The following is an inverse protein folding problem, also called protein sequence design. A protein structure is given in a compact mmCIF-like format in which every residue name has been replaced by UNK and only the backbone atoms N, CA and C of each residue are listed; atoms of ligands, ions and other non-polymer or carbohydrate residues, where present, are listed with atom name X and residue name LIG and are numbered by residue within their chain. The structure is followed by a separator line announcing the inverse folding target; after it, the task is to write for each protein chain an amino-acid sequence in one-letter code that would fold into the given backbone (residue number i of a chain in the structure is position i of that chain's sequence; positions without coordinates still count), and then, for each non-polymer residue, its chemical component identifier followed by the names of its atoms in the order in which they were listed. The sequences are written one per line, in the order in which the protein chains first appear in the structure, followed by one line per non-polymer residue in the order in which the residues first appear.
data_IF_500008283998
#
_entry.id   IF_500008283998
#
_cell.length_a   1.000
_cell.length_b   1.000
_cell.length_c   1.000
_cell.angle_alpha   90.00
_cell.angle_beta   90.00
_cell.angle_gamma   90.00
#
_symmetry.space_group_name_H-M   'P 1'
#
loop_
_entity.id
_entity.type
_entity.pdbx_description
1 polymer ?
#
# COMPACT_ATOMS: atom_id res chain seq x y z
N UNK A 1 13.55 -3.70 5.60
CA UNK A 1 13.45 -1.93 5.32
C UNK A 1 14.26 -1.86 4.74
N UNK A 2 14.43 -1.25 2.74
CA UNK A 2 15.42 -1.76 2.10
C UNK A 2 16.62 -0.72 2.56
N UNK A 3 17.87 -1.04 1.85
CA UNK A 3 18.84 0.33 2.32
C UNK A 3 19.15 1.76 1.35
N UNK A 4 18.13 1.44 0.46
CA UNK A 4 17.71 2.74 -0.65
C UNK A 4 16.77 3.56 0.55
N UNK A 5 15.82 2.90 0.86
CA UNK A 5 14.50 3.97 1.56
C UNK A 5 15.37 4.57 2.67
N UNK A 6 16.20 3.91 3.94
CA UNK A 6 17.25 4.25 4.77
C UNK A 6 17.83 5.57 4.35
N UNK A 7 18.49 5.26 3.44
CA UNK A 7 19.69 6.32 2.69
C UNK A 7 18.29 7.82 2.48
N UNK A 8 17.28 7.49 1.68
CA UNK A 8 16.51 8.27 1.28
C UNK A 8 15.97 9.49 2.26
N UNK A 9 15.45 8.24 3.26
CA UNK A 9 15.02 9.01 4.88
C UNK A 9 15.92 9.57 5.36
N UNK A 10 17.03 9.76 5.75
CA UNK A 10 17.88 9.88 6.74
C UNK A 10 18.55 11.51 5.76
N UNK A 11 18.38 11.22 4.54
CA UNK A 11 18.91 12.84 3.39
C UNK A 11 17.62 13.95 3.97
N UNK A 12 16.32 13.29 3.45
CA UNK A 12 15.00 13.95 3.87
C UNK A 12 14.83 14.65 5.42
N UNK A 13 15.48 13.94 6.40
CA UNK A 13 15.26 14.26 7.81
C UNK A 13 16.36 15.24 7.73
N UNK A 14 17.06 15.69 6.69
CA UNK A 14 18.32 16.28 7.21
C UNK A 14 18.55 17.81 5.77
N UNK A 15 17.80 18.31 5.65
CA UNK A 15 17.42 19.06 4.48
C UNK A 15 18.77 20.23 3.79
N UNK A 16 19.28 20.43 5.32
CA UNK A 16 20.49 21.87 5.21
C UNK A 16 21.54 21.22 5.00
N UNK A 17 21.74 20.03 4.52
CA UNK A 17 23.32 19.53 4.60
C UNK A 17 23.55 19.01 3.01
N UNK A 18 23.25 19.20 2.20
CA UNK A 18 22.78 18.76 1.18
C UNK A 18 23.94 19.80 -0.07
N UNK A 19 24.78 20.19 0.05
CA UNK A 19 25.68 20.55 -1.00
C UNK A 19 26.10 19.85 -1.85
N UNK A 20 26.12 19.64 -3.36
CA UNK A 20 26.56 18.41 -4.70
C UNK A 20 27.48 17.66 -4.07
N UNK A 21 28.65 18.19 -3.43
CA UNK A 21 30.00 17.38 -3.04
C UNK A 21 29.52 16.21 -2.04
N UNK A 22 28.90 17.13 -1.22
CA UNK A 22 28.20 16.37 0.03
C UNK A 22 27.19 14.94 -0.13
N UNK A 23 26.28 15.62 -1.28
CA UNK A 23 25.07 14.30 -1.69
C UNK A 23 26.14 13.55 -2.61
N UNK A 24 27.19 13.71 -3.01
CA UNK A 24 28.03 12.56 -3.96
C UNK A 24 29.13 11.83 -3.05
N UNK A 25 29.46 12.46 -1.70
CA UNK A 25 29.95 11.61 -1.06
C UNK A 25 28.79 10.76 -0.30
N UNK A 26 27.85 10.99 0.28
CA UNK A 26 26.95 10.28 1.22
C UNK A 26 26.30 9.16 -0.01
N UNK A 27 26.39 9.23 -1.14
CA UNK A 27 25.67 8.39 -1.96
C UNK A 27 26.94 7.24 -2.58
N UNK A 28 28.02 7.73 -2.44
CA UNK A 28 29.25 7.12 -2.14
C UNK A 28 29.51 5.83 -0.84
N UNK A 29 29.19 6.71 -0.20
CA UNK A 29 29.21 5.71 1.04
C UNK A 29 27.87 4.79 1.51
N UNK A 30 26.91 5.04 0.74
CA UNK A 30 25.50 4.16 1.14
C UNK A 30 25.78 3.47 0.94
N UNK A 31 25.06 2.20 2.00
CA UNK A 31 25.67 0.99 0.87
C UNK A 31 24.21 0.33 0.67
N UNK A 32 24.28 0.57 -0.37
CA UNK A 32 23.45 0.55 -2.12
C UNK A 32 24.20 -0.19 -3.19
N UNK A 33 23.29 -0.99 -3.62
CA UNK A 33 24.18 -2.08 -4.63
C UNK A 33 23.96 -0.90 -5.63
N UNK A 34 25.15 -1.32 -6.93
CA UNK A 34 25.70 -0.61 -8.19
C UNK A 34 24.95 0.43 -8.66
N UNK A 35 23.80 -0.45 -9.28
CA UNK A 35 22.47 0.38 -10.01
C UNK A 35 22.19 1.21 -9.65
N UNK A 36 21.93 1.21 -8.34
CA UNK A 36 20.73 2.24 -7.39
C UNK A 36 22.26 2.91 -7.27
N UNK A 37 23.53 3.08 -7.11
CA UNK A 37 24.06 4.03 -6.96
C UNK A 37 24.66 4.99 -8.02
N UNK A 38 24.82 4.21 -9.03
CA UNK A 38 24.39 5.32 -10.08
C UNK A 38 23.37 6.00 -10.24
N UNK A 39 21.94 5.45 -10.32
CA UNK A 39 20.97 5.88 -10.32
C UNK A 39 20.72 7.10 -9.27
N UNK A 40 21.06 7.06 -7.91
CA UNK A 40 21.51 8.30 -6.79
C UNK A 40 21.94 9.28 -7.27
N UNK A 41 23.52 8.73 -7.79
CA UNK A 41 24.21 9.57 -8.01
C UNK A 41 23.77 10.84 -9.34
N UNK A 42 23.25 10.45 -10.42
CA UNK A 42 22.49 10.91 -11.73
C UNK A 42 21.42 11.53 -11.10
N UNK A 43 20.51 11.33 -10.08
CA UNK A 43 19.38 11.94 -9.46
C UNK A 43 18.31 11.40 -10.31
N UNK A 44 18.57 10.37 -10.98
CA UNK A 44 17.73 10.06 -12.21
C UNK A 44 16.23 9.13 -10.39
N UNK A 45 15.30 9.80 -10.43
CA UNK A 45 14.27 9.63 -9.39
C UNK A 45 13.48 8.39 -10.23
N UNK A 46 13.60 8.21 -11.58
CA UNK A 46 12.57 6.90 -12.68
C UNK A 46 13.38 6.03 -12.41
N UNK A 47 15.05 6.16 -12.58
CA UNK A 47 15.31 4.90 -12.28
C UNK A 47 15.84 4.03 -11.47
N UNK A 48 15.67 5.01 -10.21
CA UNK A 48 15.57 4.36 -8.54
C UNK A 48 14.69 4.07 -8.36
N UNK A 49 13.24 4.32 -9.43
CA UNK A 49 11.86 3.76 -8.54
C UNK A 49 11.99 2.61 -9.40
N UNK A 50 12.71 2.35 -10.46
CA UNK A 50 12.19 0.89 -11.17
C UNK A 50 12.86 0.44 -10.86
N UNK A 51 14.22 0.56 -10.05
CA UNK A 51 15.31 -0.58 -9.59
C UNK A 51 14.48 -0.80 -8.28
N UNK A 52 13.95 0.08 -7.35
CA UNK A 52 12.97 -0.16 -6.22
C UNK A 52 11.91 -1.22 -6.50
N UNK A 53 11.41 -1.44 -7.27
CA UNK A 53 10.58 -2.43 -7.77
C UNK A 53 8.88 -2.10 -8.12
N UNK A 54 8.95 -0.81 -7.11
CA UNK A 54 7.40 -0.19 -6.82
C UNK A 54 7.21 0.58 -7.91
N UNK A 55 6.66 -0.22 -8.82
CA UNK A 55 5.95 0.71 -10.02
C UNK A 55 4.44 0.47 -9.33
N UNK A 56 4.40 0.49 -8.07
CA UNK A 56 2.81 -0.08 -7.50
C UNK A 56 2.22 1.50 -7.96
N UNK A 57 1.37 1.61 -8.95
CA UNK A 57 0.67 3.25 -8.78
C UNK A 57 -0.59 2.60 -7.82
N UNK A 58 -0.91 3.35 -6.68
CA UNK A 58 -1.59 3.18 -5.47
C UNK A 58 -2.98 4.28 -6.27
N UNK A 59 -3.70 3.48 -6.93
CA UNK A 59 -5.10 4.46 -6.99
C UNK A 59 -6.11 4.46 -5.64
N UNK A 60 -6.32 5.52 -4.84
CA UNK A 60 -7.31 5.64 -3.51
C UNK A 60 -8.10 6.56 -4.44
N UNK A 61 -9.19 5.52 -4.33
CA UNK A 61 -10.60 6.16 -4.84
C UNK A 61 -11.44 6.34 -3.45
N UNK A 62 -11.79 7.92 -3.36
CA UNK A 62 -13.13 7.90 -2.36
C UNK A 62 -14.23 7.71 -3.06
N UNK A 63 -14.79 6.97 -2.49
CA UNK A 63 -16.72 6.77 -2.64
C UNK A 63 -17.31 7.17 -2.07
N UNK A 64 -18.17 8.41 -2.36
CA UNK A 64 -18.84 8.85 -1.16
C UNK A 64 -19.78 7.86 -0.55
N UNK A 65 -20.39 7.90 0.67
CA UNK A 65 -20.96 7.28 1.69
C UNK A 65 -22.66 7.06 1.20
N UNK A 66 -22.89 5.87 0.73
CA UNK A 66 -24.41 6.11 0.43
C UNK A 66 -25.09 6.19 1.19
N UNK A 67 -26.15 7.14 1.74
CA UNK A 67 -26.95 7.17 3.00
C UNK A 67 -27.86 5.85 3.18
N UNK A 68 -27.53 5.09 4.40
CA UNK A 68 -28.49 4.26 4.78
C UNK A 68 -29.58 4.49 4.79
N UNK A 69 -30.47 4.40 3.55
CA UNK A 69 -31.92 4.30 3.53
C UNK A 69 -32.00 3.48 5.13
N UNK A 70 -33.29 3.83 6.14
CA UNK A 70 -33.88 2.68 6.85
C UNK A 70 -34.51 1.58 6.58
N UNK A 71 -33.80 0.14 6.93
CA UNK A 71 -34.11 -0.94 6.43
C UNK A 71 -36.02 -1.35 6.96
N UNK A 72 -36.68 -1.05 6.06
CA UNK A 72 -38.07 -1.33 7.22
C UNK A 72 -38.16 -2.83 7.35
N UNK A 73 -38.17 -3.12 8.80
CA UNK A 73 -38.01 -4.35 9.25
C UNK A 73 -39.51 -5.24 8.50
N UNK A 74 -39.29 -5.62 7.51
CA UNK A 74 -40.39 -6.70 6.80
C UNK A 74 -40.44 -7.66 8.06
N UNK A 75 -41.89 -7.67 9.48
CA UNK A 75 -41.93 -8.47 10.40
C UNK A 75 -42.08 -9.90 9.71
N UNK A 76 -41.19 -10.74 9.90
CA UNK A 76 -41.42 -12.04 9.09
C UNK A 76 -42.66 -13.17 10.20
N UNK A 77 -43.96 -13.02 9.39
CA UNK A 77 -45.00 -13.96 9.90
C UNK A 77 -44.52 -15.02 9.92
N UNK A 78 -44.63 -15.02 11.37
CA UNK A 78 -44.59 -16.85 11.24
C UNK A 78 -46.03 -17.37 10.91
N UNK A 79 -45.53 -18.52 9.85
CA UNK A 79 -46.15 -19.44 9.46
C UNK A 79 -46.06 -20.67 10.37
N UNK A 80 -47.41 -21.04 10.83
CA UNK A 80 -47.83 -22.36 11.52
C UNK A 80 -47.02 -23.70 10.70
N UNK A 81 -46.03 -24.01 11.53
CA UNK A 81 -45.40 -25.44 11.55
C UNK A 81 -46.41 -26.69 11.20
N UNK A 82 -47.05 -27.12 9.93
CA UNK A 82 -47.02 -28.81 9.80
C UNK A 82 -46.93 -29.35 9.42
N UNK A 83 -46.34 -30.48 10.55
CA UNK A 83 -45.60 -31.65 10.50
C UNK A 83 -45.87 -32.43 10.74
N UNK A 84 -46.90 -33.22 10.42
CA UNK A 84 -47.00 -34.78 11.33
C UNK A 84 -46.68 -35.96 9.70
N UNK A 85 -45.69 -36.63 10.10
CA UNK A 85 -44.57 -37.66 8.94
C UNK A 85 -45.70 -38.65 8.70
N UNK A 86 -45.66 -39.20 7.39
CA UNK A 86 -45.78 -40.39 6.47
C UNK A 86 -44.99 -41.28 6.91
N UNK A 87 -45.48 -42.59 7.25
CA UNK A 87 -45.11 -43.80 7.10
C UNK A 87 -43.70 -44.29 7.09
N UNK A 88 -43.57 -45.27 8.20
CA UNK A 88 -42.21 -46.21 7.81
C UNK A 88 -42.70 -47.40 7.95
N UNK A 89 -43.44 -48.48 7.29
CA UNK A 89 -43.22 -49.68 7.16
C UNK A 89 -41.75 -50.22 7.78
N UNK A 90 -42.49 -51.70 8.99
CA UNK A 90 -41.26 -52.91 8.71
C UNK A 90 -41.43 -53.56 10.05
#
# INVERSE_FOLDING_TARGET
MSNVVKFLEALGQNPEIVSEAEFAAAVAAAPVEGEVREALAARDAARVNALMGHTCTVLSLLVPAEEEQPQEDETEREAPDEGETEARAA
#
